data_IF_424792603296
#
_entry.id   IF_424792603296
#
_cell.length_a   1.000
_cell.length_b   1.000
_cell.length_c   1.000
_cell.angle_alpha   90.00
_cell.angle_beta   90.00
_cell.angle_gamma   90.00
#
_symmetry.space_group_name_H-M   'P 1'
#
loop_
_entity.id
_entity.type
_entity.pdbx_description
1 polymer ?
#
# COMPACT_ATOMS: atom_id res chain seq x y z
N UNK A 1 14.10 -15.34 25.31
CA UNK A 1 14.26 -14.63 24.19
C UNK A 1 13.91 -13.37 24.58
N UNK A 2 14.61 -12.55 23.64
CA UNK A 2 14.37 -10.71 24.08
C UNK A 2 13.28 -10.94 22.73
N UNK A 3 12.28 -9.85 23.21
CA UNK A 3 11.39 -9.54 21.59
C UNK A 3 11.54 -8.59 21.26
N UNK A 4 11.64 -8.65 20.05
CA UNK A 4 12.00 -7.06 19.31
C UNK A 4 10.80 -6.97 18.44
N UNK A 5 10.92 -5.83 17.79
CA UNK A 5 10.31 -5.38 16.49
C UNK A 5 10.78 -4.46 15.52
N UNK A 6 11.02 -4.39 14.27
CA UNK A 6 11.97 -4.12 13.27
C UNK A 6 10.37 -3.40 12.29
N UNK A 7 10.68 -2.38 11.66
CA UNK A 7 9.77 -0.97 10.96
C UNK A 7 10.65 -1.15 10.10
N UNK A 8 9.30 -1.00 8.88
CA UNK A 8 9.31 -0.55 7.44
C UNK A 8 8.27 -0.22 7.01
N UNK A 9 8.75 1.21 6.07
CA UNK A 9 7.88 2.37 5.91
C UNK A 9 6.79 1.51 5.02
N UNK A 10 5.65 1.69 4.61
CA UNK A 10 4.60 1.08 3.34
C UNK A 10 4.74 2.25 2.09
N UNK A 11 4.96 1.86 1.52
CA UNK A 11 5.13 2.78 0.30
C UNK A 11 4.51 1.88 -0.76
N UNK A 12 3.14 2.43 -1.53
CA UNK A 12 2.14 2.39 -2.23
C UNK A 12 3.20 2.19 -3.79
N UNK A 13 3.26 0.58 -4.04
CA UNK A 13 3.85 0.43 -5.72
C UNK A 13 2.76 0.61 -6.52
N UNK A 14 2.89 1.87 -6.91
CA UNK A 14 1.93 2.06 -7.88
C UNK A 14 2.21 1.71 -9.53
N UNK A 15 1.76 0.36 -9.60
CA UNK A 15 1.55 -0.28 -10.61
C UNK A 15 0.99 0.47 -11.77
N UNK A 16 2.27 1.78 -12.06
CA UNK A 16 1.87 2.18 -13.83
C UNK A 16 1.73 1.17 -14.72
N UNK A 17 0.37 0.93 -15.02
CA UNK A 17 0.70 -0.28 -15.92
C UNK A 17 0.49 0.54 -17.57
N UNK A 18 1.62 1.37 -18.31
CA UNK A 18 1.37 1.83 -19.31
C UNK A 18 1.09 0.46 -19.78
N UNK A 19 -0.26 0.62 -20.84
CA UNK A 19 -0.68 0.00 -22.25
C UNK A 19 0.06 0.51 -22.78
N UNK A 20 1.10 -0.08 -23.75
CA UNK A 20 1.88 0.28 -24.84
C UNK A 20 0.84 -0.18 -26.01
N UNK A 21 -0.35 -0.01 -26.60
CA UNK A 21 -1.04 -0.39 -27.51
C UNK A 21 0.31 -0.77 -28.60
N UNK A 22 0.45 -1.89 -28.72
CA UNK A 22 1.35 -2.31 -30.33
C UNK A 22 0.34 -2.10 -31.03
N UNK A 23 0.51 -0.86 -32.29
CA UNK A 23 -0.19 -0.80 -33.69
C UNK A 23 0.50 -2.27 -34.43
N UNK A 24 -1.16 -2.67 -34.75
CA UNK A 24 -1.54 -3.82 -35.58
C UNK A 24 -0.81 -3.51 -37.06
N UNK A 25 -0.38 -2.23 -37.36
CA UNK A 25 -0.52 -0.98 -38.51
C UNK A 25 0.96 -1.73 -39.43
N UNK A 26 1.76 -2.98 -39.46
CA UNK A 26 3.20 -2.55 -40.07
C UNK A 26 3.34 -4.28 -40.12
N UNK A 27 1.94 -4.68 -41.10
CA UNK A 27 2.28 -5.83 -42.08
C UNK A 27 1.86 -6.12 -42.62
N UNK A 28 2.28 -5.71 -44.29
CA UNK A 28 1.07 -5.68 -45.24
C UNK A 28 1.88 -5.18 -46.45
N UNK A 29 3.15 -5.44 -46.84
CA UNK A 29 3.75 -5.10 -48.15
C UNK A 29 2.57 -5.33 -49.16
N UNK A 30 2.11 -4.44 -50.20
CA UNK A 30 2.01 -4.28 -51.47
C UNK A 30 1.88 -3.37 -52.75
N UNK A 31 3.11 -3.86 -53.50
CA UNK A 31 3.37 -2.80 -54.71
C UNK A 31 1.99 -3.00 -55.47
N UNK A 32 1.60 -2.05 -56.29
CA UNK A 32 0.72 -2.03 -57.13
C UNK A 32 0.74 -0.53 -57.75
N UNK A 33 1.07 -0.26 -58.61
CA UNK A 33 0.87 0.88 -59.99
C UNK A 33 -0.48 0.97 -60.54
N UNK A 34 -1.08 2.27 -60.34
CA UNK A 34 -2.04 2.71 -61.50
C UNK A 34 -3.46 3.96 -60.84
N UNK A 35 -3.51 4.97 -61.65
CA UNK A 35 -4.49 4.99 -61.83
C UNK A 35 -5.37 7.01 -60.73
N UNK A 36 -5.57 7.63 -61.56
CA UNK A 36 -6.37 8.88 -61.07
C UNK A 36 -7.83 8.67 -60.59
N UNK A 37 -8.46 9.51 -59.47
CA UNK A 37 -10.02 10.12 -59.89
C UNK A 37 -9.82 10.53 -58.35
N UNK A 38 -10.19 11.87 -58.38
CA UNK A 38 -10.87 12.57 -57.69
C UNK A 38 -12.46 12.66 -56.59
N UNK A 39 -12.51 12.50 -55.64
CA UNK A 39 -13.58 12.55 -55.01
C UNK A 39 -13.80 12.23 -53.43
N UNK A 40 -14.32 13.54 -53.06
CA UNK A 40 -14.32 13.88 -51.72
C UNK A 40 -15.40 12.93 -50.32
N UNK A 41 -15.10 13.09 -49.03
CA UNK A 41 -15.52 12.84 -48.20
C UNK A 41 -15.71 11.30 -47.26
N UNK A 42 -14.35 11.03 -46.85
CA UNK A 42 -14.07 10.03 -45.91
C UNK A 42 -13.99 10.69 -44.89
N UNK A 43 -14.42 10.80 -44.01
CA UNK A 43 -14.42 11.37 -42.73
C UNK A 43 -13.76 10.37 -41.89
N UNK A 44 -12.44 9.84 -41.78
CA UNK A 44 -11.70 9.49 -40.90
C UNK A 44 -11.40 10.44 -39.85
N UNK A 45 -12.73 10.18 -38.78
CA UNK A 45 -12.80 10.92 -37.49
C UNK A 45 -11.31 9.95 -36.42
N UNK A 46 -10.16 10.86 -37.01
CA UNK A 46 -8.69 10.60 -35.84
C UNK A 46 -9.40 10.26 -34.74
N UNK A 47 -9.17 9.09 -34.59
CA UNK A 47 -8.90 8.58 -32.71
C UNK A 47 -7.37 9.41 -32.92
N UNK A 48 -7.37 10.46 -31.95
CA UNK A 48 -6.34 10.85 -31.25
C UNK A 48 -6.48 9.55 -30.33
N UNK A 49 -4.50 9.37 -30.20
CA UNK A 49 -4.45 8.27 -28.83
C UNK A 49 -4.13 9.00 -27.54
N UNK A 50 -4.32 10.64 -27.85
CA UNK A 50 -4.28 10.70 -26.58
C UNK A 50 -5.23 10.95 -25.91
N UNK A 51 -4.59 10.27 -24.24
CA UNK A 51 -5.35 9.96 -23.09
C UNK A 51 -6.51 9.19 -22.63
N UNK A 52 -6.27 7.98 -22.65
CA UNK A 52 -7.05 7.01 -22.24
C UNK A 52 -6.04 6.89 -20.56
N UNK A 53 -6.62 7.99 -19.96
CA UNK A 53 -6.26 8.01 -18.38
C UNK A 53 -6.93 7.04 -17.32
N UNK A 54 -6.09 5.83 -17.40
CA UNK A 54 -6.85 4.94 -16.25
C UNK A 54 -5.77 5.30 -15.07
N UNK A 55 -7.09 5.37 -14.20
CA UNK A 55 -6.83 5.65 -12.73
C UNK A 55 -5.84 4.65 -12.04
N UNK A 56 -4.87 5.16 -11.58
CA UNK A 56 -3.49 4.52 -10.87
C UNK A 56 -4.21 4.09 -9.69
N UNK A 57 -4.23 2.61 -9.69
CA UNK A 57 -4.69 1.95 -8.18
C UNK A 57 -3.58 1.39 -7.66
N UNK A 58 -4.06 1.54 -6.19
CA UNK A 58 -3.11 0.52 -4.68
C UNK A 58 -3.87 -0.36 -4.16
N UNK A 59 -3.62 -1.22 -3.94
CA UNK A 59 -3.42 -1.61 -3.37
C UNK A 59 -2.84 -2.17 -2.01
N UNK A 60 -3.91 -1.80 -0.70
CA UNK A 60 -3.28 -1.70 0.31
C UNK A 60 -4.01 -2.62 1.58
N UNK A 61 -3.52 -3.25 2.74
CA UNK A 61 -4.14 -4.11 3.03
C UNK A 61 -5.92 -4.25 3.59
N UNK A 62 -6.22 -2.92 3.36
CA UNK A 62 -7.53 -2.42 3.64
C UNK A 62 -8.46 -3.05 2.29
N UNK A 63 -7.36 -2.98 0.90
CA UNK A 63 -8.44 -3.35 -0.44
C UNK A 63 -8.00 -2.25 -1.58
N UNK A 64 -7.59 -2.45 -2.57
CA UNK A 64 -7.61 -1.74 -3.41
C UNK A 64 -8.25 -0.49 -3.82
N UNK A 65 -7.69 0.57 -3.56
CA UNK A 65 -7.67 2.05 -3.66
C UNK A 65 -7.82 2.71 -4.99
N UNK A 66 -8.35 3.70 -5.35
CA UNK A 66 -7.99 4.55 -6.84
C UNK A 66 -6.60 5.32 -5.86
N UNK A 67 -5.56 5.81 -6.69
CA UNK A 67 -4.17 6.51 -5.85
C UNK A 67 -4.86 8.08 -5.25
N UNK A 68 -5.83 8.76 -5.99
CA UNK A 68 -6.89 9.62 -6.37
C UNK A 68 -7.32 9.81 -5.21
N UNK A 69 -7.67 8.53 -4.35
CA UNK A 69 -9.11 8.71 -3.82
C UNK A 69 -8.66 9.48 -2.14
N UNK A 70 -9.46 10.47 -1.93
CA UNK A 70 -8.82 10.67 -0.12
C UNK A 70 -9.22 9.74 0.43
N UNK A 71 -9.44 8.48 0.70
CA UNK A 71 -9.73 7.95 1.54
C UNK A 71 -8.94 6.68 1.48
N UNK A 72 -8.22 6.70 0.45
CA UNK A 72 -6.90 5.48 0.17
C UNK A 72 -6.04 6.09 1.73
N UNK A 73 -5.49 4.83 2.63
CA UNK A 73 -5.69 5.32 3.99
C UNK A 73 -3.78 5.63 3.91
N UNK A 74 -2.79 5.36 2.67
CA UNK A 74 -1.96 5.97 2.54
C UNK A 74 -2.11 7.76 2.34
N UNK A 75 -3.15 8.04 1.93
CA UNK A 75 -3.40 9.61 1.74
C UNK A 75 -3.89 9.75 3.53
N UNK A 76 -4.38 9.34 4.16
CA UNK A 76 -5.07 9.11 5.36
C UNK A 76 -3.84 9.47 6.43
N UNK A 77 -3.14 8.33 6.53
CA UNK A 77 -2.00 7.58 7.46
C UNK A 77 -0.58 7.89 7.09
N UNK A 78 0.32 8.27 8.05
CA UNK A 78 1.76 7.51 7.70
C UNK A 78 2.30 5.78 8.30
N UNK A 79 1.98 5.13 7.07
CA UNK A 79 1.74 3.51 6.95
C UNK A 79 2.93 2.94 7.45
N UNK A 80 2.94 2.17 8.16
CA UNK A 80 4.21 1.09 8.69
C UNK A 80 3.95 -0.33 8.42
N UNK A 81 5.14 -0.98 8.55
CA UNK A 81 5.01 -2.60 8.43
C UNK A 81 5.60 -2.82 9.63
N UNK A 82 5.39 -3.20 10.70
CA UNK A 82 5.87 -3.95 11.40
C UNK A 82 5.99 -5.68 11.35
N UNK A 83 7.52 -5.75 12.17
CA UNK A 83 7.74 -7.47 11.74
C UNK A 83 8.31 -7.59 12.81
N UNK A 84 7.58 -8.43 13.93
CA UNK A 84 8.05 -8.98 15.18
C UNK A 84 8.80 -10.37 15.11
N UNK A 85 9.40 -10.63 15.65
CA UNK A 85 10.24 -12.23 16.53
C UNK A 85 9.63 -12.96 17.41
N UNK A 86 8.37 -12.44 17.70
CA UNK A 86 7.13 -13.04 18.60
C UNK A 86 5.59 -13.24 17.91
N UNK A 87 4.97 -14.40 17.97
CA UNK A 87 3.37 -14.38 17.80
C UNK A 87 2.47 -13.10 18.12
N UNK A 88 2.44 -12.24 17.44
CA UNK A 88 1.32 -11.46 17.87
C UNK A 88 -0.05 -12.49 17.93
N UNK A 89 -0.42 -12.25 19.53
CA UNK A 89 -1.42 -12.90 19.76
C UNK A 89 -2.70 -12.00 20.27
N UNK A 90 -4.29 -12.48 20.89
CA UNK A 90 -4.86 -11.85 21.25
C UNK A 90 -4.74 -10.44 22.18
N UNK A 91 -3.66 -10.47 23.10
CA UNK A 91 -2.82 -9.35 24.03
C UNK A 91 -2.10 -8.33 23.63
N UNK A 92 -1.44 -8.73 22.71
CA UNK A 92 -0.61 -7.86 21.79
C UNK A 92 -1.41 -7.46 20.72
N UNK A 93 -2.90 -7.70 20.46
CA UNK A 93 -3.63 -7.45 19.45
C UNK A 93 -4.46 -5.84 20.18
N UNK A 94 -4.84 -6.45 21.54
CA UNK A 94 -5.59 -5.55 22.42
C UNK A 94 -5.31 -4.18 22.69
N UNK A 95 -3.64 -4.50 23.12
CA UNK A 95 -2.29 -3.20 23.61
C UNK A 95 -2.53 -2.96 22.21
N UNK A 96 -2.36 -2.69 20.50
CA UNK A 96 -1.88 -1.87 19.37
C UNK A 96 -2.89 -1.61 18.86
N UNK A 97 -4.45 -2.24 19.30
CA UNK A 97 -5.71 -1.23 18.89
C UNK A 97 -6.22 -0.18 19.66
N UNK A 98 -6.41 -0.49 21.45
CA UNK A 98 -7.01 -0.09 22.16
C UNK A 98 -5.99 0.77 22.79
N UNK A 99 -4.73 0.75 23.12
CA UNK A 99 -3.78 1.01 24.45
C UNK A 99 -3.01 2.04 24.13
N UNK A 100 -2.71 1.98 22.22
CA UNK A 100 -1.70 3.29 21.65
C UNK A 100 -2.17 4.33 21.35
N UNK A 101 -2.01 5.41 21.59
CA UNK A 101 -2.26 6.66 21.26
C UNK A 101 -1.61 7.14 19.39
N UNK A 102 -2.43 7.38 18.42
CA UNK A 102 -2.21 7.95 17.37
C UNK A 102 -2.40 6.83 16.41
N UNK A 103 -2.48 5.25 16.70
CA UNK A 103 -2.67 4.41 15.82
C UNK A 103 -4.36 4.65 14.90
N UNK A 104 -4.22 5.30 13.46
CA UNK A 104 -6.07 5.59 13.68
C UNK A 104 -5.90 3.98 12.68
N UNK A 105 -5.05 3.30 12.24
CA UNK A 105 -5.36 1.91 11.34
C UNK A 105 -4.40 1.08 12.07
N UNK A 106 -5.44 -0.19 11.72
CA UNK A 106 -4.66 -1.45 12.80
C UNK A 106 -4.77 -2.64 11.31
N UNK A 107 -3.94 -3.53 10.63
CA UNK A 107 -4.12 -4.63 10.59
C UNK A 107 -3.20 -5.86 10.73
N UNK A 108 -3.81 -7.06 11.34
CA UNK A 108 -3.09 -8.10 11.17
C UNK A 108 -2.53 -8.80 9.72
N UNK A 109 -1.80 -8.56 9.55
CA UNK A 109 -1.09 -9.35 7.97
C UNK A 109 -0.87 -10.68 8.16
N UNK A 110 -0.03 -10.94 9.08
CA UNK A 110 0.57 -12.59 9.50
C UNK A 110 0.62 -12.68 10.74
N UNK A 111 0.85 -13.89 11.34
CA UNK A 111 1.09 -14.37 12.61
C UNK A 111 2.86 -13.14 13.64
N UNK A 112 3.33 -12.65 12.17
CA UNK A 112 4.83 -11.78 12.65
C UNK A 112 4.54 -11.00 12.27
N UNK A 113 3.90 -10.13 11.45
CA UNK A 113 3.26 -9.01 10.74
C UNK A 113 2.06 -8.31 10.83
N UNK A 114 2.46 -6.75 10.81
CA UNK A 114 1.05 -6.38 11.19
C UNK A 114 1.10 -4.99 10.40
N UNK A 115 0.11 -4.20 9.85
CA UNK A 115 0.62 -3.01 9.60
C UNK A 115 -0.47 -1.58 10.44
N UNK A 116 0.32 -0.21 10.46
CA UNK A 116 -0.21 0.59 11.14
C UNK A 116 -0.16 1.55 10.66
N UNK A 117 -1.15 2.07 10.56
CA UNK A 117 -1.36 3.70 10.00
C UNK A 117 -1.14 4.62 11.05
N UNK A 118 -0.38 5.78 10.99
CA UNK A 118 -0.16 6.32 12.15
C UNK A 118 -1.05 7.38 11.72
N UNK A 119 -2.02 8.32 12.60
CA UNK A 119 -2.28 9.64 12.36
C UNK A 119 -1.13 10.97 12.23
N UNK A 120 -1.80 11.49 11.01
CA UNK A 120 -0.81 12.87 10.67
C UNK A 120 -0.37 13.83 12.05
N UNK A 121 -0.99 13.84 13.07
CA UNK A 121 -1.07 14.90 14.24
C UNK A 121 -0.27 13.93 15.22
N UNK A 122 0.09 12.73 14.92
CA UNK A 122 1.25 12.12 16.03
C UNK A 122 2.49 11.97 15.44
N UNK A 123 3.41 11.98 15.71
CA UNK A 123 4.56 11.53 15.71
C UNK A 123 4.91 9.82 15.96
N UNK A 124 5.67 9.24 14.60
CA UNK A 124 6.14 7.93 14.58
C UNK A 124 7.10 7.51 15.52
N UNK A 125 8.19 8.36 16.28
CA UNK A 125 8.98 8.19 17.16
C UNK A 125 8.34 7.60 17.97
N UNK A 126 7.88 8.62 18.30
CA UNK A 126 6.77 8.35 19.87
C UNK A 126 5.96 7.25 19.68
N UNK A 127 5.01 7.12 19.11
CA UNK A 127 4.35 6.09 19.36
C UNK A 127 5.09 5.05 18.90
N UNK A 128 6.27 4.45 17.91
CA UNK A 128 6.83 3.47 18.19
C UNK A 128 7.74 3.38 19.18
N UNK A 129 7.90 4.46 20.08
CA UNK A 129 8.87 3.95 21.34
C UNK A 129 7.37 3.33 22.70
N UNK A 130 6.43 3.56 22.63
CA UNK A 130 5.32 3.54 23.09
C UNK A 130 4.78 1.61 23.12
N UNK A 131 5.17 1.75 21.89
CA UNK A 131 4.43 -0.05 21.23
C UNK A 131 6.10 -0.91 21.73
N UNK A 132 6.89 -0.51 21.38
CA UNK A 132 8.40 -1.35 21.69
C UNK A 132 8.04 -1.28 23.09
N UNK A 133 8.21 -0.15 24.30
CA UNK A 133 7.59 -0.36 25.64
C UNK A 133 6.49 -1.09 25.70
N UNK A 134 5.53 -1.19 25.58
CA UNK A 134 3.95 -2.18 26.18
C UNK A 134 4.27 -3.21 25.03
N UNK A 135 4.84 -3.74 24.39
CA UNK A 135 5.25 -5.55 23.92
C UNK A 135 6.18 -6.31 24.41
N UNK A 136 7.14 -5.11 23.64
CA UNK A 136 8.34 -5.87 24.23
C UNK A 136 9.13 -5.87 25.82
N UNK A 137 8.79 -4.69 26.32
CA UNK A 137 9.16 -4.99 27.56
C UNK A 137 8.20 -4.88 28.89
N UNK A 138 7.61 -4.89 28.65
CA UNK A 138 6.33 -5.73 29.88
C UNK A 138 6.10 -6.57 30.30
N UNK A 139 6.43 -7.41 29.20
CA UNK A 139 6.10 -9.02 29.56
C UNK A 139 7.16 -9.89 30.27
N UNK A 140 8.66 -9.41 30.04
CA UNK A 140 9.45 -9.47 30.92
C UNK A 140 9.40 -8.97 32.48
N UNK A 141 9.12 -8.26 33.12
CA UNK A 141 8.47 -7.39 34.53
C UNK A 141 7.75 -8.04 34.99
N UNK A 142 6.55 -8.77 34.35
CA UNK A 142 5.67 -9.34 34.99
C UNK A 142 5.99 -10.89 35.25
N UNK A 143 6.68 -11.70 34.75
CA UNK A 143 7.20 -12.75 34.80
C UNK A 143 8.59 -12.68 35.64
N UNK A 144 9.36 -11.40 35.96
CA UNK A 144 10.05 -11.27 37.25
C UNK A 144 9.51 -11.28 38.67
N UNK A 145 8.18 -10.70 38.87
CA UNK A 145 7.86 -10.43 40.07
C UNK A 145 6.61 -11.69 40.52
N UNK A 146 6.62 -12.72 39.56
CA UNK A 146 6.26 -14.02 39.99
C UNK A 146 7.18 -15.01 40.62
N UNK A 147 8.03 -14.54 40.97
CA UNK A 147 9.21 -16.07 41.64
C UNK A 147 9.48 -15.59 43.09
N UNK A 148 8.70 -14.21 44.23
CA UNK A 148 9.02 -14.46 45.09
C UNK A 148 7.35 -14.15 45.70
N UNK A 149 6.57 -15.52 45.93
CA UNK A 149 5.90 -15.43 47.38
C UNK A 149 5.74 -16.94 47.52
#
# INVERSE_FOLDING_TARGET
MTRKLAWEKWYDEVQDEQLTFEDPATEGGFAGEGGLDDSAESQQQGFSPDMFFMPKKVSTPFGIYEASDPLCPTNLFDCWIGHSNFPICQNEYKILNDHISGIGAFKVISKYRFFIGIEKLFNFSEVRREIEYKICYLDDDVLNFGVYK
#
